data_IF_312902131924
#
_entry.id   IF_312902131924
#
_cell.length_a   1.000
_cell.length_b   1.000
_cell.length_c   1.000
_cell.angle_alpha   90.00
_cell.angle_beta   90.00
_cell.angle_gamma   90.00
#
_symmetry.space_group_name_H-M   'P 1'
#
loop_
_entity.id
_entity.type
_entity.pdbx_description
1 polymer ?
#
# COMPACT_ATOMS: atom_id res chain seq x y z
N UNK A 1 -24.91 -8.67 4.43
CA UNK A 1 -23.42 -9.01 5.30
C UNK A 1 -23.08 -8.35 5.96
N UNK A 2 -22.22 -8.51 6.82
CA UNK A 2 -21.52 -7.32 7.67
C UNK A 2 -20.56 -8.03 8.62
N UNK A 3 -19.63 -7.87 8.10
CA UNK A 3 -17.86 -8.69 8.78
C UNK A 3 -16.72 -8.03 9.26
N UNK A 4 -16.43 -7.91 10.65
CA UNK A 4 -15.78 -7.08 11.43
C UNK A 4 -14.04 -7.31 10.62
N UNK A 5 -13.07 -6.49 10.73
CA UNK A 5 -11.65 -6.63 10.09
C UNK A 5 -11.33 -5.80 11.70
N UNK A 6 -10.51 -6.60 11.94
CA UNK A 6 -9.41 -6.14 13.18
C UNK A 6 -7.78 -6.05 12.30
N UNK A 7 -7.35 -4.63 12.33
CA UNK A 7 -5.63 -5.13 12.51
C UNK A 7 -4.75 -4.35 13.02
N UNK A 8 -3.60 -4.68 13.83
CA UNK A 8 -3.12 -4.40 14.26
C UNK A 8 -1.50 -4.97 14.44
N UNK A 9 -1.70 -6.08 13.80
CA UNK A 9 -0.25 -6.96 13.95
C UNK A 9 0.52 -7.22 12.44
N UNK A 10 1.50 -7.50 12.60
CA UNK A 10 2.49 -8.02 10.98
C UNK A 10 3.15 -9.63 11.51
N UNK A 11 3.43 -10.20 10.62
CA UNK A 11 4.34 -11.19 10.62
C UNK A 11 5.75 -10.93 9.24
N UNK A 12 6.65 -10.73 9.69
CA UNK A 12 7.74 -10.21 9.09
C UNK A 12 7.09 -9.34 8.11
N UNK A 13 6.70 -8.45 8.25
CA UNK A 13 6.51 -7.12 7.63
C UNK A 13 4.97 -7.20 6.06
N UNK A 14 4.10 -8.63 6.79
CA UNK A 14 3.14 -8.62 6.19
C UNK A 14 2.15 -8.62 7.46
N UNK A 15 0.39 -7.78 6.93
CA UNK A 15 -0.39 -7.98 8.05
C UNK A 15 -1.00 -8.88 8.60
N UNK A 16 -1.40 -8.62 9.49
CA UNK A 16 -2.24 -10.06 10.47
C UNK A 16 -3.81 -9.12 10.16
N UNK A 17 -4.77 -9.85 9.35
CA UNK A 17 -5.36 -9.37 9.97
C UNK A 17 -7.01 -10.29 10.78
N UNK A 18 -7.07 -9.66 11.81
CA UNK A 18 -8.54 -10.85 12.44
C UNK A 18 -9.68 -10.19 11.92
N UNK A 19 -10.65 -11.47 11.52
CA UNK A 19 -12.11 -11.33 10.93
C UNK A 19 -12.55 -12.20 11.09
N UNK A 20 -14.12 -12.91 10.89
CA UNK A 20 -14.76 -14.05 10.73
C UNK A 20 -14.61 -14.90 9.61
N UNK A 21 -14.84 -16.41 9.93
CA UNK A 21 -15.00 -17.28 8.88
C UNK A 21 -16.20 -16.88 7.72
N UNK A 22 -17.25 -16.19 7.65
CA UNK A 22 -18.12 -15.89 6.94
C UNK A 22 -17.84 -14.63 5.50
N UNK A 23 -16.35 -14.26 5.96
CA UNK A 23 -15.63 -13.43 4.99
C UNK A 23 -15.45 -14.59 3.70
N UNK A 24 -15.46 -15.21 3.88
CA UNK A 24 -14.59 -16.39 2.59
C UNK A 24 -15.83 -17.32 2.13
N UNK A 25 -16.47 -17.70 3.17
CA UNK A 25 -17.64 -18.66 3.01
C UNK A 25 -18.84 -17.85 2.11
N UNK A 26 -19.08 -16.43 2.78
CA UNK A 26 -20.12 -15.81 2.29
C UNK A 26 -20.22 -14.28 1.35
N UNK A 27 -18.99 -13.94 1.59
CA UNK A 27 -18.41 -12.70 0.58
C UNK A 27 -17.96 -13.37 -1.12
N UNK A 28 -17.56 -12.74 -2.04
CA UNK A 28 -16.88 -12.94 -3.09
C UNK A 28 -15.70 -12.33 -3.20
N UNK A 29 -14.91 -12.62 -3.52
CA UNK A 29 -13.23 -12.36 -4.11
C UNK A 29 -13.23 -11.25 -5.04
N UNK A 30 -14.55 -11.58 -5.70
CA UNK A 30 -14.70 -10.55 -6.93
C UNK A 30 -15.97 -10.89 -7.50
N UNK A 31 -16.84 -9.64 -8.56
CA UNK A 31 -18.07 -10.25 -9.29
C UNK A 31 -18.00 -11.73 -9.35
N UNK A 32 -18.85 -12.94 -8.89
CA UNK A 32 -18.98 -13.66 -9.19
C UNK A 32 -18.08 -14.73 -9.07
N UNK A 33 -17.14 -14.46 -8.13
CA UNK A 33 -16.05 -15.48 -7.97
C UNK A 33 -15.59 -15.18 -5.98
N UNK A 34 -16.09 -16.69 -5.39
CA UNK A 34 -15.68 -16.77 -4.16
C UNK A 34 -13.99 -17.17 -4.19
N UNK A 35 -13.55 -16.99 -2.56
CA UNK A 35 -12.70 -17.56 -2.03
C UNK A 35 -12.67 -19.04 -2.27
N UNK A 36 -11.35 -19.25 -2.42
CA UNK A 36 -11.22 -20.90 -2.36
C UNK A 36 -9.67 -21.04 -1.37
N UNK A 37 -9.52 -22.23 -1.00
CA UNK A 37 -8.36 -22.70 -0.50
C UNK A 37 -7.71 -23.66 -1.53
N UNK A 38 -6.50 -23.67 -1.21
CA UNK A 38 -5.59 -24.75 -2.11
C UNK A 38 -5.95 -25.95 -1.86
N UNK A 39 -5.75 -27.10 -2.40
CA UNK A 39 -6.34 -28.54 -1.88
C UNK A 39 -5.72 -29.16 -1.04
N UNK A 40 -6.80 -29.84 0.50
CA UNK A 40 -6.07 -29.92 1.77
C UNK A 40 -5.79 -28.79 2.75
N UNK A 41 -6.18 -28.12 2.59
CA UNK A 41 -6.44 -26.21 3.31
C UNK A 41 -7.59 -26.54 3.75
N UNK A 42 -7.44 -26.04 5.18
CA UNK A 42 -9.36 -26.39 5.59
C UNK A 42 -9.37 -24.10 5.78
N UNK A 43 -10.61 -23.81 6.38
CA UNK A 43 -10.82 -22.54 6.65
C UNK A 43 -10.26 -22.51 8.13
N UNK A 44 -10.20 -21.43 8.72
CA UNK A 44 -9.92 -21.74 10.51
C UNK A 44 -11.15 -21.68 11.10
N UNK A 45 -11.51 -22.04 12.64
CA UNK A 45 -12.00 -22.07 13.29
C UNK A 45 -11.96 -20.93 14.48
N UNK A 46 -12.97 -20.35 14.46
CA UNK A 46 -13.17 -18.79 15.61
C UNK A 46 -12.44 -18.78 16.68
N UNK A 47 -12.81 -20.37 17.42
CA UNK A 47 -12.38 -20.00 18.82
C UNK A 47 -10.76 -20.72 19.10
N UNK A 48 -10.05 -20.57 17.65
CA UNK A 48 -8.72 -22.14 17.85
C UNK A 48 -7.17 -20.24 17.52
N UNK A 49 -6.30 -20.75 17.70
CA UNK A 49 -5.12 -20.05 17.21
C UNK A 49 -4.68 -20.62 15.81
N UNK A 50 -5.53 -20.63 14.70
CA UNK A 50 -5.72 -20.81 13.41
C UNK A 50 -5.24 -19.56 12.37
N UNK A 51 -4.75 -19.96 11.22
CA UNK A 51 -4.25 -18.86 9.91
C UNK A 51 -4.82 -19.68 8.93
N UNK A 52 -5.10 -18.93 7.93
CA UNK A 52 -5.70 -18.71 6.93
C UNK A 52 -4.75 -17.94 5.93
N UNK A 53 -3.78 -18.03 5.25
CA UNK A 53 -2.61 -17.39 4.64
C UNK A 53 -3.05 -17.27 3.07
N UNK A 54 -2.53 -15.88 2.58
CA UNK A 54 -2.61 -14.85 1.26
C UNK A 54 -1.72 -15.96 0.31
N UNK A 55 -2.43 -16.39 -0.67
CA UNK A 55 -1.39 -17.00 -1.92
C UNK A 55 0.17 -16.55 -1.75
N UNK A 56 0.27 -14.99 -2.27
CA UNK A 56 1.47 -14.18 -2.19
C UNK A 56 2.31 -14.72 -0.88
N UNK A 57 1.58 -14.22 0.10
CA UNK A 57 2.30 -14.49 1.62
C UNK A 57 3.08 -15.53 1.98
N UNK A 58 2.03 -17.00 1.49
CA UNK A 58 2.28 -18.45 1.88
C UNK A 58 3.48 -18.64 0.82
N UNK A 59 3.74 -18.63 -1.02
CA UNK A 59 4.75 -17.99 -1.71
C UNK A 59 6.07 -17.69 -1.04
N UNK A 60 6.05 -16.12 -0.61
CA UNK A 60 6.94 -15.40 -0.23
C UNK A 60 7.79 -15.89 0.99
N UNK A 61 6.90 -16.16 1.71
CA UNK A 61 7.71 -17.06 3.05
C UNK A 61 7.51 -18.40 2.84
N UNK A 62 7.29 -19.31 2.23
CA UNK A 62 7.37 -20.63 2.30
C UNK A 62 6.67 -21.55 2.79
N UNK A 63 5.16 -20.82 3.21
CA UNK A 63 4.24 -21.41 4.82
C UNK A 63 3.80 -22.53 3.64
N UNK A 64 3.23 -23.52 4.55
CA UNK A 64 2.35 -24.50 4.27
C UNK A 64 1.46 -24.77 5.45
N UNK A 65 0.31 -25.38 4.87
CA UNK A 65 -0.56 -25.75 5.87
C UNK A 65 0.28 -26.88 7.19
N UNK A 66 -0.35 -26.70 8.23
CA UNK A 66 0.80 -27.14 9.52
C UNK A 66 2.04 -26.52 9.75
N UNK A 67 2.34 -25.44 9.42
CA UNK A 67 3.45 -24.82 9.28
C UNK A 67 2.98 -24.12 10.42
N UNK A 68 3.78 -23.24 11.54
CA UNK A 68 3.44 -22.14 13.17
C UNK A 68 4.33 -21.26 12.51
N UNK A 69 3.28 -19.52 13.09
CA UNK A 69 4.42 -18.39 13.10
C UNK A 69 4.08 -18.15 14.56
N UNK A 70 4.67 -17.11 14.66
CA UNK A 70 4.16 -15.83 15.73
C UNK A 70 4.22 -14.46 15.38
N UNK A 71 2.72 -14.05 15.64
CA UNK A 71 3.03 -12.38 15.43
C UNK A 71 3.96 -11.52 15.75
N UNK A 72 4.40 -10.64 15.52
CA UNK A 72 4.97 -9.04 16.08
C UNK A 72 3.61 -8.26 15.89
N UNK A 73 4.19 -7.21 17.26
CA UNK A 73 3.47 -6.43 17.84
C UNK A 73 3.30 -5.16 16.43
N UNK A 74 2.74 -4.54 16.69
CA UNK A 74 2.49 -3.45 15.54
C UNK A 74 2.25 -3.74 14.24
N UNK A 75 2.26 -2.46 13.42
CA UNK A 75 1.90 -2.18 11.83
C UNK A 75 3.49 -2.93 11.14
N UNK A 76 4.36 -2.08 11.61
CA UNK A 76 5.80 -2.35 11.38
C UNK A 76 6.68 -3.42 12.27
N UNK A 77 7.49 -4.14 11.44
CA UNK A 77 7.83 -5.26 11.82
C UNK A 77 9.17 -5.07 12.88
N UNK A 78 8.95 -5.18 13.81
CA UNK A 78 10.24 -5.10 14.59
C UNK A 78 10.63 -6.31 15.29
N UNK A 79 11.94 -6.80 15.31
CA UNK A 79 11.67 -8.42 15.47
C UNK A 79 12.18 -8.36 17.22
N UNK A 80 12.29 -7.27 18.05
CA UNK A 80 11.73 -7.24 19.52
C UNK A 80 10.50 -7.30 19.83
N UNK A 81 9.96 -7.06 18.78
CA UNK A 81 8.41 -7.21 19.75
C UNK A 81 7.39 -7.94 19.24
N UNK A 82 7.72 -9.68 19.43
CA UNK A 82 7.14 -10.78 18.92
C UNK A 82 6.33 -10.88 19.77
N UNK A 83 5.26 -11.31 19.83
CA UNK A 83 4.33 -12.43 20.43
C UNK A 83 4.50 -13.59 20.87
N UNK A 84 4.11 -13.81 22.31
CA UNK A 84 4.10 -15.41 22.64
C UNK A 84 3.50 -16.51 22.22
N UNK A 85 2.21 -15.59 20.88
CA UNK A 85 1.32 -16.84 20.91
C UNK A 85 1.53 -17.44 19.76
N UNK A 86 1.45 -18.64 19.15
CA UNK A 86 1.56 -19.34 17.93
C UNK A 86 0.59 -19.58 17.50
N UNK A 87 0.51 -19.32 16.01
CA UNK A 87 -0.89 -19.61 15.14
C UNK A 87 -0.28 -20.88 14.48
N UNK A 88 -1.42 -21.82 13.70
CA UNK A 88 -1.69 -22.71 13.07
C UNK A 88 -1.89 -22.50 11.74
N UNK A 89 -1.04 -22.89 10.67
CA UNK A 89 -1.70 -22.60 9.12
C UNK A 89 -2.59 -23.47 8.68
N UNK A 90 -3.58 -23.26 8.77
CA UNK A 90 -4.67 -24.16 8.22
C UNK A 90 -5.17 -24.44 7.01
N UNK A 91 -5.23 -23.58 5.97
CA UNK A 91 -5.07 -23.48 4.82
C UNK A 91 -4.02 -22.18 4.10
N UNK A 92 -4.09 -22.64 2.67
CA UNK A 92 -3.60 -21.19 1.80
C UNK A 92 -4.84 -20.79 0.90
N UNK A 93 -4.67 -19.33 0.51
CA UNK A 93 -5.52 -19.03 -0.37
C UNK A 93 -5.32 -19.17 -1.75
N UNK A 94 -6.00 -19.73 -2.57
CA UNK A 94 -5.95 -20.17 -4.32
C UNK A 94 -5.73 -17.98 -4.45
N UNK A 95 -4.82 -18.09 -5.40
CA UNK A 95 -5.04 -16.64 -6.14
C UNK A 95 -6.00 -15.79 -6.54
N UNK A 96 -6.57 -14.93 -5.45
CA UNK A 96 -7.64 -13.95 -5.61
C UNK A 96 -7.50 -12.61 -6.46
N UNK A 97 -6.49 -12.19 -6.92
CA UNK A 97 -6.11 -11.23 -7.45
C UNK A 97 -6.30 -10.02 -6.65
N UNK A 98 -6.75 -9.82 -5.24
CA UNK A 98 -7.10 -9.36 -4.50
C UNK A 98 -6.07 -8.44 -3.33
N UNK A 99 -6.29 -7.66 -2.49
CA UNK A 99 -5.42 -7.35 -1.49
C UNK A 99 -5.56 -8.86 -0.49
N UNK A 100 -6.22 -9.47 -0.09
CA UNK A 100 -6.13 -10.53 0.80
C UNK A 100 -5.21 -11.18 0.55
N UNK A 101 -4.60 -11.66 -1.09
CA UNK A 101 -3.63 -12.42 -1.59
C UNK A 101 -2.50 -12.05 -0.42
N UNK A 102 -1.98 -10.93 -0.41
CA UNK A 102 -1.17 -10.59 0.78
C UNK A 102 -1.16 -10.13 2.89
N UNK A 103 -2.15 -10.52 2.62
CA UNK A 103 -2.62 -11.24 4.55
C UNK A 103 -2.39 -12.41 5.10
N UNK A 104 -2.09 -12.15 6.46
CA UNK A 104 -2.51 -13.46 7.38
C UNK A 104 -3.97 -13.31 7.83
N UNK A 105 -4.58 -13.90 7.57
CA UNK A 105 -6.20 -13.83 8.28
C UNK A 105 -5.99 -15.05 9.53
N UNK A 106 -6.25 -14.64 10.50
CA UNK A 106 -6.79 -15.01 12.09
C UNK A 106 -7.69 -14.78 12.47
N UNK A 107 -8.79 -15.73 12.99
CA UNK A 107 -9.72 -15.33 14.20
C UNK A 107 -9.66 -14.05 14.53
N UNK A 108 -11.16 -13.29 14.60
CA UNK A 108 -10.86 -11.90 14.97
C UNK A 108 -11.12 -12.17 16.73
N UNK A 109 -11.53 -12.95 17.26
CA UNK A 109 -11.09 -13.49 18.51
C UNK A 109 -9.80 -13.69 19.08
N UNK A 110 -8.47 -14.04 17.94
CA UNK A 110 -7.47 -14.41 17.90
C UNK A 110 -6.43 -13.06 18.12
N UNK A 111 -7.06 -11.98 17.38
CA UNK A 111 -5.96 -11.09 17.21
C UNK A 111 -6.62 -10.13 18.94
N UNK A 112 -8.07 -10.26 18.89
CA UNK A 112 -8.28 -9.25 20.57
C UNK A 112 -8.16 -9.80 21.72
N UNK A 113 -7.57 -11.18 21.49
CA UNK A 113 -6.92 -11.49 22.94
C UNK A 113 -5.40 -12.03 22.77
N UNK A 114 -4.88 -11.12 21.95
CA UNK A 114 -3.18 -11.74 21.82
C UNK A 114 -2.28 -11.13 23.07
N UNK A 115 -2.02 -12.15 23.79
CA UNK A 115 -1.19 -11.56 24.85
C UNK A 115 -0.03 -9.81 24.47
N UNK A 116 -0.25 -9.12 25.28
CA UNK A 116 0.18 -7.65 24.93
C UNK A 116 -0.43 -6.77 24.74
N UNK A 117 -1.84 -7.42 24.20
CA UNK A 117 -2.66 -6.01 23.71
C UNK A 117 -3.60 -5.64 25.20
N UNK A 118 -4.00 -4.39 24.91
CA UNK A 118 -4.37 -4.12 26.59
C UNK A 118 -6.06 -4.54 26.50
N UNK A 119 -6.77 -4.77 27.45
CA UNK A 119 -7.76 -5.46 27.25
C UNK A 119 -9.14 -4.26 27.05
N UNK A 120 -8.74 -2.69 27.39
CA UNK A 120 -9.48 -2.01 27.14
C UNK A 120 -9.98 -2.01 25.24
N UNK A 121 -8.98 -2.38 24.75
CA UNK A 121 -9.05 -2.60 22.97
C UNK A 121 -9.73 -3.72 22.22
N UNK A 122 -9.79 -4.96 23.57
CA UNK A 122 -10.66 -6.45 23.09
C UNK A 122 -11.59 -6.12 22.44
N UNK A 123 -12.58 -5.40 22.66
CA UNK A 123 -13.68 -5.61 21.78
C UNK A 123 -13.67 -4.45 20.45
N UNK A 124 -12.44 -4.34 20.28
CA UNK A 124 -12.54 -2.54 19.06
C UNK A 124 -12.32 -3.62 17.86
N UNK A 125 -12.78 -3.21 16.42
CA UNK A 125 -12.73 -3.33 15.37
C UNK A 125 -12.00 -1.87 14.44
N UNK A 126 -11.31 -2.50 13.41
CA UNK A 126 -10.76 -1.53 12.57
C UNK A 126 -12.23 -0.78 11.47
N UNK A 127 -12.89 -1.91 10.86
CA UNK A 127 -13.38 -1.28 9.85
C UNK A 127 -14.59 -2.43 10.26
N UNK A 128 -15.95 -2.24 9.73
CA UNK A 128 -16.92 -3.72 8.94
C UNK A 128 -16.80 -3.87 7.79
N UNK A 129 -16.57 -4.91 6.98
CA UNK A 129 -17.01 -5.08 5.54
C UNK A 129 -18.76 -4.88 5.76
N UNK A 130 -19.19 -4.52 4.55
CA UNK A 130 -20.93 -4.38 4.73
C UNK A 130 -21.01 -4.55 3.08
N UNK A 131 -21.40 -5.35 3.15
CA UNK A 131 -22.25 -6.23 1.63
C UNK A 131 -24.12 -5.92 1.50
N UNK A 132 -23.67 -4.59 0.95
CA UNK A 132 -25.59 -4.07 0.64
C UNK A 132 -26.26 -4.60 -0.46
N UNK A 133 -27.35 -4.70 0.32
CA UNK A 133 -28.74 -5.57 -0.57
C UNK A 133 -29.25 -4.83 -1.42
N UNK A 134 -29.16 -3.35 -1.77
CA UNK A 134 -29.40 -2.19 -2.45
C UNK A 134 -28.82 -0.62 -2.16
N UNK A 135 -28.54 0.13 -3.81
CA UNK A 135 -27.78 0.99 -3.49
C UNK A 135 -28.63 2.39 -2.20
N UNK A 136 -29.90 1.82 -2.44
CA UNK A 136 -30.76 2.58 -1.82
C UNK A 136 -30.68 2.77 -0.33
N UNK A 137 -30.15 1.44 0.52
CA UNK A 137 -29.52 0.87 1.48
C UNK A 137 -28.15 1.54 1.85
N UNK A 138 -27.27 2.03 0.79
CA UNK A 138 -26.44 2.74 1.33
C UNK A 138 -26.53 3.61 1.37
N UNK A 139 -27.59 4.86 0.81
CA UNK A 139 -27.44 6.31 0.44
C UNK A 139 -28.50 6.17 2.11
N UNK A 140 -29.05 5.64 2.88
CA UNK A 140 -29.65 5.56 4.08
C UNK A 140 -28.62 5.75 5.02
N UNK A 141 -27.90 4.82 5.23
CA UNK A 141 -26.60 4.08 6.10
C UNK A 141 -25.64 5.60 5.83
N UNK A 142 -25.38 6.42 4.93
CA UNK A 142 -24.13 7.80 4.23
C UNK A 142 -24.83 8.53 5.11
N UNK A 143 -26.38 8.67 4.71
CA UNK A 143 -27.03 9.76 5.50
C UNK A 143 -27.00 9.48 6.83
N UNK A 144 -26.85 8.46 7.93
CA UNK A 144 -27.41 7.81 9.05
C UNK A 144 -25.85 8.51 9.49
N UNK A 145 -25.01 7.37 9.10
CA UNK A 145 -23.06 7.60 9.81
C UNK A 145 -22.36 8.86 9.24
N UNK A 146 -22.84 9.57 8.28
CA UNK A 146 -21.99 10.88 7.33
C UNK A 146 -22.81 12.29 7.51
N UNK A 147 -24.02 12.18 7.65
CA UNK A 147 -24.41 13.50 7.75
C UNK A 147 -24.98 13.86 8.96
N UNK A 148 -25.64 12.92 10.04
CA UNK A 148 -26.69 12.60 11.13
C UNK A 148 -25.50 12.28 12.31
N UNK A 149 -24.69 11.34 12.14
CA UNK A 149 -23.56 10.41 12.98
C UNK A 149 -22.31 11.34 13.06
N UNK A 150 -21.38 10.91 13.82
CA UNK A 150 -19.89 11.72 14.07
C UNK A 150 -19.27 10.36 14.64
N UNK A 151 -19.85 9.38 14.92
CA UNK A 151 -19.00 8.03 15.85
C UNK A 151 -18.41 7.20 14.25
N UNK A 152 -18.68 7.15 13.20
CA UNK A 152 -18.56 6.40 12.09
C UNK A 152 -18.42 6.93 10.77
N UNK A 153 -17.59 6.31 9.93
CA UNK A 153 -17.32 7.01 8.97
C UNK A 153 -18.00 5.82 8.03
N UNK A 154 -18.57 6.00 7.25
CA UNK A 154 -19.32 4.97 5.83
C UNK A 154 -18.84 5.43 4.55
N UNK A 155 -17.96 4.34 3.99
CA UNK A 155 -16.86 4.70 2.82
C UNK A 155 -18.03 4.45 1.59
N UNK A 156 -19.27 4.90 1.23
CA UNK A 156 -19.84 4.84 0.38
C UNK A 156 -20.38 5.64 -0.69
N UNK A 157 -20.34 5.44 -2.30
CA UNK A 157 -19.66 4.64 -2.69
C UNK A 157 -18.29 3.83 -2.75
N UNK A 158 -17.65 2.88 -3.06
CA UNK A 158 -16.20 2.89 -2.26
C UNK A 158 -15.84 3.32 -3.57
N UNK A 159 -16.07 2.95 -4.40
CA UNK A 159 -15.10 3.50 -6.09
C UNK A 159 -14.62 5.06 -6.58
N UNK A 160 -16.18 5.67 -5.77
CA UNK A 160 -16.22 7.38 -5.54
C UNK A 160 -14.81 7.56 -4.33
N UNK A 161 -14.95 7.01 -3.57
CA UNK A 161 -13.94 7.62 -2.31
C UNK A 161 -12.88 7.58 -2.63
N UNK A 162 -12.49 5.63 -3.29
CA UNK A 162 -11.01 5.64 -3.78
C UNK A 162 -10.67 6.66 -5.00
N UNK A 163 -11.39 6.66 -6.07
CA UNK A 163 -11.17 7.82 -7.00
C UNK A 163 -10.68 9.55 -6.45
N UNK A 164 -11.97 9.92 -5.18
CA UNK A 164 -11.15 11.27 -4.53
C UNK A 164 -9.76 10.86 -3.95
N UNK A 165 -9.04 9.65 -3.36
CA UNK A 165 -7.97 9.60 -3.22
C UNK A 165 -6.57 9.43 -4.15
N UNK A 166 -6.94 8.90 -5.00
CA UNK A 166 -6.36 8.90 -6.26
C UNK A 166 -6.51 10.40 -7.10
N UNK A 167 -6.85 11.25 -7.01
CA UNK A 167 -7.21 12.86 -7.57
C UNK A 167 -6.30 13.81 -6.65
N UNK A 168 -6.34 12.87 -5.56
CA UNK A 168 -5.64 14.14 -4.48
C UNK A 168 -4.30 13.87 -4.41
N UNK A 169 -3.61 12.61 -4.54
CA UNK A 169 -3.20 12.05 -5.38
C UNK A 169 -2.01 12.38 -6.06
N UNK A 170 -3.12 12.87 -7.12
CA UNK A 170 -2.36 13.05 -9.23
C UNK A 170 -1.78 14.10 -8.48
N UNK A 171 -1.87 15.11 -7.43
CA UNK A 171 -1.55 16.82 -7.45
C UNK A 171 -0.16 16.62 -7.04
N UNK A 172 0.28 15.40 -6.55
CA UNK A 172 1.94 15.34 -6.69
C UNK A 172 2.61 14.99 -7.78
N UNK A 173 2.06 14.74 -8.59
CA UNK A 173 2.76 14.50 -9.80
C UNK A 173 2.90 16.03 -10.68
N UNK A 174 2.00 17.24 -10.65
CA UNK A 174 2.01 18.03 -10.80
C UNK A 174 3.48 18.58 -10.36
N UNK A 175 2.96 18.48 -8.79
CA UNK A 175 4.44 19.37 -7.87
C UNK A 175 5.31 18.87 -8.41
N UNK A 176 5.61 17.24 -9.16
CA UNK A 176 7.42 16.94 -8.85
C UNK A 176 7.21 17.40 -11.02
N UNK A 177 6.32 17.39 -11.77
CA UNK A 177 6.66 17.66 -12.80
C UNK A 177 7.08 19.54 -12.93
N UNK A 178 6.66 20.01 -12.06
CA UNK A 178 6.52 21.90 -11.75
C UNK A 178 8.71 21.24 -11.45
N UNK A 179 8.91 20.69 -9.98
CA UNK A 179 10.15 20.42 -10.03
C UNK A 179 11.16 20.31 -10.95
N UNK A 180 11.00 19.23 -11.64
CA UNK A 180 11.78 18.45 -12.84
C UNK A 180 11.59 20.00 -14.14
N UNK A 181 10.83 20.72 -14.22
CA UNK A 181 11.18 21.91 -14.94
C UNK A 181 12.01 22.67 -14.64
N UNK A 182 11.81 23.41 -12.99
CA UNK A 182 12.84 24.32 -12.54
C UNK A 182 14.14 23.30 -12.24
N UNK A 183 14.60 22.66 -12.28
CA UNK A 183 15.84 22.06 -11.67
C UNK A 183 16.62 21.76 -13.45
N UNK A 184 15.52 21.49 -14.76
CA UNK A 184 16.04 21.64 -15.83
C UNK A 184 16.67 22.94 -16.48
N UNK A 185 15.77 24.24 -16.16
CA UNK A 185 15.99 25.56 -16.22
C UNK A 185 17.40 25.90 -15.30
N UNK A 186 17.61 25.75 -14.41
CA UNK A 186 19.10 26.14 -13.53
C UNK A 186 19.94 25.18 -13.99
N UNK A 187 20.13 24.45 -14.71
CA UNK A 187 20.98 23.27 -15.11
C UNK A 187 21.48 23.97 -16.69
N UNK A 188 20.14 24.65 -17.13
CA UNK A 188 20.52 24.80 -18.84
C UNK A 188 21.26 26.20 -18.29
N UNK A 189 20.71 27.24 -17.35
CA UNK A 189 21.41 28.46 -17.01
C UNK A 189 22.63 28.02 -16.37
N UNK A 190 23.02 26.77 -15.57
CA UNK A 190 24.26 26.91 -15.45
C UNK A 190 25.22 26.63 -16.75
N UNK A 191 24.50 25.51 -17.41
CA UNK A 191 25.49 24.88 -18.66
C UNK A 191 26.13 26.87 -19.52
N UNK A 192 24.84 27.92 -19.90
CA UNK A 192 24.85 28.80 -20.54
C UNK A 192 26.06 29.92 -19.66
N UNK A 193 26.12 29.76 -18.04
CA UNK A 193 26.80 30.45 -17.52
C UNK A 193 28.37 30.21 -17.47
N UNK A 194 28.79 28.51 -17.54
CA UNK A 194 29.94 28.11 -17.74
C UNK A 194 30.44 28.20 -19.43
N UNK A 195 29.83 28.28 -20.19
CA UNK A 195 30.19 28.50 -21.87
C UNK A 195 30.53 30.05 -21.87
N UNK A 196 29.68 31.06 -20.82
CA UNK A 196 29.70 32.04 -21.27
C UNK A 196 31.08 32.40 -20.45
N UNK A 197 31.36 31.80 -19.37
CA UNK A 197 32.88 32.27 -18.63
C UNK A 197 33.91 31.87 -19.41
N UNK A 198 33.82 30.42 -19.95
CA UNK A 198 35.25 30.12 -20.66
C UNK A 198 35.57 31.09 -21.96
N UNK A 199 33.96 31.26 -22.58
CA UNK A 199 34.32 32.34 -23.55
C UNK A 199 35.18 33.81 -23.29
N UNK A 200 34.35 34.03 -22.21
CA UNK A 200 35.10 35.40 -21.38
C UNK A 200 36.67 34.93 -21.03
N UNK A 201 36.92 34.11 -20.98
CA UNK A 201 38.31 33.81 -20.62
C UNK A 201 39.45 34.08 -21.78
N UNK A 202 38.92 33.28 -22.40
CA UNK A 202 39.82 32.84 -23.89
C UNK A 202 39.17 33.85 -24.85
N UNK A 203 38.74 35.49 -24.88
CA UNK A 203 38.30 35.94 -25.30
C UNK A 203 39.59 37.07 -25.81
N UNK A 204 40.59 37.18 -25.58
CA UNK A 204 41.64 37.49 -26.54
C UNK A 204 42.58 36.61 -27.43
N UNK A 205 42.89 35.35 -27.02
CA UNK A 205 43.30 33.92 -28.21
C UNK A 205 42.13 33.90 -29.14
N UNK A 206 40.98 34.27 -28.79
CA UNK A 206 39.76 34.32 -30.20
C UNK A 206 39.88 35.10 -30.85
N UNK A 207 40.54 36.92 -30.10
CA UNK A 207 40.51 37.75 -31.10
C UNK A 207 42.17 37.84 -31.81
N UNK A 208 43.35 36.88 -31.53
CA UNK A 208 44.03 37.12 -32.27
C UNK A 208 44.06 35.61 -33.43
N UNK A 209 43.45 34.61 -33.34
CA UNK A 209 42.63 33.81 -34.38
C UNK A 209 42.33 34.75 -35.23
N UNK A 210 41.45 35.17 -34.87
CA UNK A 210 40.69 36.32 -35.75
C UNK A 210 41.53 37.26 -36.41
N UNK A 211 42.29 38.17 -36.55
CA UNK A 211 43.45 39.24 -36.59
C UNK A 211 44.57 38.01 -37.78
N UNK A 212 44.69 37.09 -37.58
CA UNK A 212 45.59 35.99 -38.44
C UNK A 212 44.79 35.34 -39.17
N UNK A 213 43.25 36.19 -39.59
CA UNK A 213 42.19 35.48 -40.99
C UNK A 213 41.93 34.25 -40.50
N UNK A 214 41.72 33.73 -39.51
CA UNK A 214 41.02 32.48 -39.19
C UNK A 214 39.13 32.40 -39.52
N UNK A 215 38.65 31.85 -40.11
CA UNK A 215 37.51 31.73 -40.91
C UNK A 215 36.36 31.40 -39.34
N UNK A 216 34.94 32.11 -39.15
CA UNK A 216 34.16 31.93 -38.24
C UNK A 216 33.90 30.57 -37.38
N UNK A 217 33.69 29.58 -38.73
CA UNK A 217 33.58 28.08 -38.36
C UNK A 217 35.11 27.59 -37.75
N UNK A 218 35.83 28.36 -37.63
CA UNK A 218 38.00 27.16 -37.47
C UNK A 218 37.24 27.96 -35.86
N UNK A 219 37.41 29.28 -35.80
CA UNK A 219 37.01 30.05 -34.44
C UNK A 219 35.88 29.31 -33.46
N UNK A 220 34.79 28.73 -34.14
CA UNK A 220 33.29 28.08 -33.42
C UNK A 220 33.80 26.39 -33.28
N UNK A 221 34.80 25.91 -33.70
CA UNK A 221 35.05 24.55 -33.52
C UNK A 221 36.41 24.55 -32.15
N UNK A 222 36.78 25.50 -32.17
CA UNK A 222 37.95 25.36 -31.37
C UNK A 222 37.25 25.59 -29.87
N UNK A 223 35.95 26.14 -29.55
CA UNK A 223 35.20 26.26 -28.61
C UNK A 223 34.89 24.98 -28.21
N UNK A 224 34.31 23.83 -28.61
CA UNK A 224 33.26 22.98 -28.65
C UNK A 224 34.84 21.85 -28.39
#
# INVERSE_FOLDING_TARGET
LAVPIAVGDNYLGYRIVGTLTNLFTEAEAAPGRRFRLVAGGRWFEDGYREAVVGSFVAQRLGLKPGDTFKPYHGLNFNPKEQHEDEYVVTGILEPSNTPADRVLWIPLAGLQNMSGHAAATASDVSAVLVKLRSAVAGQQLDMLYNKQGDRLTFAWPLGTVLAQLFDKMGWFDQVLELVAYLVALVAAGSVLASIYNSLSARRRDLAILRALGARRILVFASII
#
